data_IF_607231625452
#
_entry.id   IF_607231625452
#
_cell.length_a   1.000
_cell.length_b   1.000
_cell.length_c   1.000
_cell.angle_alpha   90.00
_cell.angle_beta   90.00
_cell.angle_gamma   90.00
#
_symmetry.space_group_name_H-M   'P 1'
#
loop_
_entity.id
_entity.type
_entity.pdbx_description
1 polymer ?
#
# COMPACT_ATOMS: atom_id res chain seq x y z
N UNK A 1 6.90 -67.30 4.32
CA UNK A 1 7.46 -66.25 3.91
C UNK A 1 6.82 -65.29 3.18
N UNK A 2 5.24 -65.45 2.86
CA UNK A 2 4.41 -64.51 2.67
C UNK A 2 4.11 -63.07 3.35
N UNK A 3 4.08 -63.55 4.89
CA UNK A 3 3.58 -62.76 5.64
C UNK A 3 3.76 -61.67 6.32
N UNK A 4 5.61 -61.77 5.66
CA UNK A 4 6.88 -60.45 6.16
C UNK A 4 6.71 -59.70 4.76
N UNK A 5 6.25 -59.76 4.03
CA UNK A 5 6.08 -58.44 2.70
C UNK A 5 5.28 -58.08 2.94
N UNK A 6 3.99 -58.20 3.48
CA UNK A 6 2.80 -56.99 3.81
C UNK A 6 3.05 -56.41 5.30
N UNK A 7 3.59 -56.35 6.35
CA UNK A 7 3.92 -55.16 6.83
C UNK A 7 4.93 -54.57 6.57
N UNK A 8 5.93 -54.89 5.71
CA UNK A 8 6.86 -54.01 4.79
C UNK A 8 6.15 -52.98 3.99
N UNK A 9 5.69 -53.43 3.04
CA UNK A 9 4.20 -52.43 2.10
C UNK A 9 3.46 -51.38 3.10
N UNK A 10 3.04 -51.90 4.01
CA UNK A 10 2.20 -50.90 5.01
C UNK A 10 2.71 -50.16 5.88
N UNK A 11 4.21 -50.24 6.46
CA UNK A 11 5.16 -48.79 6.87
C UNK A 11 5.23 -48.24 5.85
N UNK A 12 5.25 -48.39 4.56
CA UNK A 12 5.91 -47.29 3.83
C UNK A 12 4.82 -46.57 3.16
N UNK A 13 3.39 -47.19 3.49
CA UNK A 13 2.20 -46.40 3.33
C UNK A 13 2.28 -45.45 4.22
N UNK A 14 2.34 -45.56 5.49
CA UNK A 14 2.12 -44.28 6.69
C UNK A 14 3.31 -43.55 6.85
N UNK A 15 4.49 -43.33 5.61
CA UNK A 15 5.86 -42.88 5.39
C UNK A 15 5.05 -41.82 4.18
N UNK A 16 4.17 -41.72 3.75
CA UNK A 16 3.39 -40.83 2.94
C UNK A 16 2.90 -39.55 3.88
N UNK A 17 4.20 -38.77 4.21
CA UNK A 17 3.59 -37.44 4.80
C UNK A 17 3.08 -36.70 3.55
N UNK A 18 1.73 -36.73 4.06
CA UNK A 18 0.39 -35.26 2.89
C UNK A 18 1.28 -34.13 2.98
N UNK A 19 2.31 -33.73 2.48
CA UNK A 19 3.01 -32.88 2.34
C UNK A 19 1.85 -31.77 2.22
N UNK A 20 1.23 -30.85 3.11
CA UNK A 20 0.76 -29.77 2.44
C UNK A 20 1.56 -29.21 1.83
N UNK A 21 1.39 -28.45 0.65
CA UNK A 21 2.05 -27.59 -0.23
C UNK A 21 2.06 -25.96 0.38
N UNK A 22 2.64 -25.33 1.48
CA UNK A 22 2.61 -24.28 1.64
C UNK A 22 2.20 -23.28 0.87
N UNK A 23 1.14 -22.90 1.30
CA UNK A 23 0.55 -21.02 0.60
C UNK A 23 0.31 -20.00 1.50
N UNK A 24 0.64 -19.21 0.77
CA UNK A 24 0.56 -17.81 1.30
C UNK A 24 -0.37 -17.34 0.29
N UNK A 25 -1.32 -15.95 1.22
CA UNK A 25 -2.87 -15.86 0.94
C UNK A 25 -2.61 -14.08 0.64
N UNK A 26 -2.28 -13.96 -0.66
CA UNK A 26 -2.01 -11.96 -0.71
C UNK A 26 -3.11 -10.97 -1.09
N UNK A 27 -4.11 -10.67 -0.15
CA UNK A 27 -4.75 -9.45 -0.54
C UNK A 27 -4.37 -8.48 -1.36
N UNK A 28 -4.15 -8.09 -2.34
CA UNK A 28 -3.56 -6.64 -3.33
C UNK A 28 -4.47 -5.97 -3.99
N UNK A 29 -4.26 -4.38 -3.56
CA UNK A 29 -4.64 -3.72 -4.12
C UNK A 29 -3.83 -3.30 -5.49
N UNK A 30 -2.96 -3.42 -5.68
CA UNK A 30 -2.26 -3.31 -7.01
C UNK A 30 -2.92 -4.74 -8.28
N UNK A 31 -2.31 -4.14 -9.28
CA UNK A 31 -3.03 -4.89 -10.34
C UNK A 31 -2.00 -4.77 -11.87
N UNK A 32 -0.62 -4.95 -11.29
CA UNK A 32 0.60 -4.65 -12.40
C UNK A 32 1.23 -6.25 -12.33
N UNK A 33 0.95 -6.31 -14.21
CA UNK A 33 2.17 -7.89 -14.48
C UNK A 33 3.09 -8.13 -13.65
N UNK A 34 4.10 -7.14 -13.67
CA UNK A 34 4.86 -7.04 -12.80
C UNK A 34 4.81 -7.82 -11.66
N UNK A 35 4.04 -7.66 -10.56
CA UNK A 35 3.64 -8.02 -9.53
C UNK A 35 3.65 -9.82 -9.47
N UNK A 36 2.63 -10.49 -10.61
CA UNK A 36 2.73 -11.63 -10.55
C UNK A 36 3.72 -12.30 -11.32
N UNK A 37 4.92 -11.94 -11.53
CA UNK A 37 6.00 -12.21 -12.32
C UNK A 37 7.04 -12.33 -10.87
N UNK A 38 6.63 -11.63 -9.66
CA UNK A 38 7.33 -11.25 -8.73
C UNK A 38 6.75 -12.90 -7.55
N UNK A 39 5.64 -13.17 -7.76
CA UNK A 39 5.08 -14.01 -6.98
C UNK A 39 5.34 -15.84 -7.44
N UNK A 40 5.38 -15.29 -8.89
CA UNK A 40 5.91 -16.58 -9.58
C UNK A 40 7.29 -17.08 -8.79
N UNK A 41 8.44 -16.26 -9.09
CA UNK A 41 9.44 -16.37 -8.88
C UNK A 41 10.01 -16.77 -7.23
N UNK A 42 8.63 -16.27 -6.75
CA UNK A 42 8.95 -16.81 -5.16
C UNK A 42 8.37 -17.78 -4.95
N UNK A 43 7.14 -18.48 -5.47
CA UNK A 43 7.10 -19.93 -5.90
C UNK A 43 8.10 -21.02 -6.32
N UNK A 44 8.50 -20.21 -7.34
CA UNK A 44 9.91 -21.48 -8.23
C UNK A 44 10.84 -21.39 -7.08
N UNK A 45 11.48 -20.22 -6.29
CA UNK A 45 12.37 -20.53 -5.45
C UNK A 45 12.12 -21.36 -4.32
N UNK A 46 10.83 -21.51 -3.62
CA UNK A 46 10.33 -21.82 -2.19
C UNK A 46 9.51 -22.97 -2.24
N UNK A 47 8.94 -23.18 -3.17
CA UNK A 47 8.09 -24.16 -3.37
C UNK A 47 6.18 -23.63 -2.72
N UNK A 48 6.73 -22.43 -2.35
CA UNK A 48 5.40 -21.95 -1.20
C UNK A 48 4.36 -21.42 -2.27
N UNK A 49 3.08 -22.04 -2.65
CA UNK A 49 2.32 -21.04 -3.72
C UNK A 49 1.88 -19.81 -3.07
N UNK A 50 1.61 -18.82 -3.98
CA UNK A 50 0.70 -17.67 -4.02
C UNK A 50 -0.79 -17.50 -4.36
N UNK A 51 -1.45 -17.31 -3.50
CA UNK A 51 -3.30 -17.04 -3.68
C UNK A 51 -3.24 -15.69 -4.15
N UNK A 52 -3.55 -15.09 -5.00
CA UNK A 52 -3.66 -13.69 -4.56
C UNK A 52 -5.46 -13.51 -5.25
N UNK A 53 -5.53 -12.45 -3.81
CA UNK A 53 -7.06 -11.74 -3.62
C UNK A 53 -7.08 -10.43 -4.24
N UNK A 54 -7.17 -10.33 -5.49
CA UNK A 54 -7.11 -8.54 -5.73
C UNK A 54 -8.72 -8.04 -5.96
N UNK A 55 -8.03 -6.60 -5.66
CA UNK A 55 -9.85 -5.69 -5.19
C UNK A 55 -8.67 -4.26 -5.21
N UNK A 56 -10.17 -3.54 -4.91
CA UNK A 56 -10.28 -2.19 -4.46
C UNK A 56 -9.73 -2.27 -3.12
N UNK A 57 -8.65 -1.28 -2.60
CA UNK A 57 -8.18 -1.20 -1.24
C UNK A 57 -9.74 -0.86 -0.32
N UNK A 58 -10.09 -0.46 -0.14
CA UNK A 58 -11.28 -0.23 0.51
C UNK A 58 -12.13 -1.59 0.90
N UNK A 59 -12.34 -2.33 -0.29
CA UNK A 59 -13.15 -3.46 -0.45
C UNK A 59 -12.60 -4.34 0.38
N UNK A 60 -10.76 -4.67 0.15
CA UNK A 60 -9.93 -5.33 1.02
C UNK A 60 -9.84 -5.00 2.13
N UNK A 61 -9.96 -3.51 2.81
CA UNK A 61 -9.76 -3.61 3.68
C UNK A 61 -10.81 -3.32 4.56
N UNK A 62 -12.07 -3.15 4.35
CA UNK A 62 -13.45 -3.70 4.98
C UNK A 62 -13.62 -5.06 5.30
N UNK A 63 -12.92 -5.90 4.34
CA UNK A 63 -13.03 -7.57 4.12
C UNK A 63 -12.09 -7.94 5.45
N UNK A 64 -11.16 -7.06 5.47
CA UNK A 64 -9.15 -7.80 6.42
C UNK A 64 -10.34 -7.72 7.99
N UNK A 65 -11.33 -6.33 8.02
CA UNK A 65 -12.07 -5.71 9.50
C UNK A 65 -12.65 -6.75 10.08
N UNK A 66 -13.48 -7.00 8.97
CA UNK A 66 -15.28 -7.76 8.58
C UNK A 66 -14.96 -9.44 8.95
N UNK A 67 -13.71 -10.28 8.67
CA UNK A 67 -12.99 -11.36 9.09
C UNK A 67 -12.37 -11.24 9.97
N UNK A 68 -11.78 -10.16 10.18
CA UNK A 68 -10.79 -10.58 11.74
C UNK A 68 -10.06 -11.37 12.13
N UNK A 69 -10.07 -12.29 13.09
CA UNK A 69 -9.45 -13.50 13.15
C UNK A 69 -9.23 -14.54 12.64
N UNK A 70 -10.44 -14.56 11.40
CA UNK A 70 -10.81 -15.48 10.93
C UNK A 70 -10.54 -15.22 9.27
N UNK A 71 -9.76 -14.32 8.91
CA UNK A 71 -9.21 -13.75 7.76
C UNK A 71 -8.20 -14.53 7.20
N UNK A 72 -8.29 -14.99 5.84
CA UNK A 72 -6.73 -15.98 5.10
C UNK A 72 -6.20 -15.29 4.51
N UNK A 73 -5.98 -13.59 4.86
CA UNK A 73 -5.01 -12.69 4.52
C UNK A 73 -3.61 -13.01 5.08
N UNK A 74 -2.73 -13.26 4.63
CA UNK A 74 -1.61 -13.47 5.44
C UNK A 74 -0.73 -12.03 5.24
N UNK A 75 -0.82 -11.67 3.96
CA UNK A 75 -0.28 -10.28 3.33
C UNK A 75 -1.36 -9.19 2.84
N UNK A 76 -1.48 -8.02 3.01
CA UNK A 76 -2.26 -7.03 2.30
C UNK A 76 -1.10 -6.17 1.77
N UNK A 77 -1.48 -5.98 0.61
CA UNK A 77 -0.78 -4.96 -0.35
C UNK A 77 -1.62 -4.06 -0.74
N UNK A 78 -1.11 -2.97 -0.60
CA UNK A 78 -1.55 -1.40 -0.88
C UNK A 78 -1.07 -0.17 -1.62
N UNK A 79 -1.29 1.16 -1.95
CA UNK A 79 -0.53 1.62 -2.60
C UNK A 79 0.04 3.02 -1.64
N UNK A 80 -0.62 2.98 -0.38
CA UNK A 80 -0.32 4.23 0.34
C UNK A 80 0.01 3.57 1.84
N UNK A 81 1.13 4.13 2.64
CA UNK A 81 1.23 3.75 3.72
C UNK A 81 0.45 4.28 4.77
N UNK A 82 -0.59 4.85 4.42
CA UNK A 82 -1.23 5.80 5.36
C UNK A 82 -2.62 4.44 5.97
N UNK A 83 -2.80 3.52 5.02
CA UNK A 83 -3.64 2.54 4.76
C UNK A 83 -3.40 1.57 5.90
N UNK A 84 -2.20 1.38 5.69
CA UNK A 84 -1.53 0.40 6.70
C UNK A 84 -1.21 1.11 8.12
N UNK A 85 -1.08 2.07 8.15
CA UNK A 85 -0.74 2.87 9.36
C UNK A 85 -2.58 2.62 10.29
N UNK A 86 -2.98 3.13 9.54
CA UNK A 86 -5.10 2.90 10.26
C UNK A 86 -5.19 0.80 10.37
N UNK A 87 -4.98 0.30 9.83
CA UNK A 87 -5.10 -1.16 10.16
C UNK A 87 -4.24 -1.38 11.14
N UNK A 88 -2.84 -0.97 11.07
CA UNK A 88 -2.05 -1.26 12.52
C UNK A 88 -2.66 -0.45 13.58
N UNK A 89 -2.79 0.28 13.82
CA UNK A 89 -3.56 1.00 14.94
C UNK A 89 -4.20 0.43 14.99
N UNK A 90 -5.05 -0.45 14.62
CA UNK A 90 -6.86 -1.33 14.84
C UNK A 90 -6.33 -2.77 15.18
N UNK A 91 -4.96 -2.66 15.25
CA UNK A 91 -4.40 -4.49 15.37
C UNK A 91 -4.33 -5.23 14.88
N UNK A 92 -4.71 -4.91 13.49
CA UNK A 92 -5.05 -5.80 12.61
C UNK A 92 -3.52 -6.45 11.98
N UNK A 93 -2.47 -6.25 12.42
CA UNK A 93 -1.19 -6.02 11.82
C UNK A 93 -0.24 -7.10 12.88
N UNK A 94 0.48 -8.02 13.14
CA UNK A 94 1.24 -8.69 13.46
C UNK A 94 3.09 -8.29 13.18
N UNK A 95 3.93 -8.45 14.38
CA UNK A 95 5.45 -8.13 13.71
C UNK A 95 5.82 -8.35 12.68
N UNK A 96 5.49 -7.87 11.69
CA UNK A 96 6.81 -8.63 10.76
C UNK A 96 8.71 -8.04 10.54
N UNK A 97 8.89 -7.91 10.65
CA UNK A 97 10.02 -7.18 10.60
C UNK A 97 11.56 -7.96 10.93
N UNK A 98 12.00 -8.30 9.94
CA UNK A 98 13.43 -9.59 9.95
C UNK A 98 14.72 -8.68 10.16
N UNK A 99 15.82 -8.85 9.67
CA UNK A 99 16.71 -8.38 10.09
C UNK A 99 17.30 -8.19 8.51
N UNK A 100 16.93 -9.11 7.29
CA UNK A 100 17.01 -8.46 6.11
C UNK A 100 15.95 -8.16 5.48
N UNK A 101 14.70 -7.49 6.22
CA UNK A 101 14.14 -5.54 5.89
C UNK A 101 14.63 -5.09 6.50
N UNK A 102 15.17 -4.81 7.94
CA UNK A 102 15.90 -3.76 8.42
C UNK A 102 16.86 -3.51 7.83
N UNK A 103 17.94 -4.08 6.91
CA UNK A 103 18.69 -4.15 5.65
C UNK A 103 18.64 -3.13 4.93
N UNK A 104 17.55 -3.65 4.02
CA UNK A 104 17.05 -3.74 3.01
C UNK A 104 15.70 -2.06 2.67
N UNK A 105 15.22 -1.96 3.93
CA UNK A 105 14.00 -0.68 3.97
C UNK A 105 14.46 0.35 5.38
N UNK A 106 15.31 1.69 5.04
CA UNK A 106 14.81 2.69 5.65
C UNK A 106 14.43 2.61 6.76
N UNK A 107 13.91 3.09 8.24
CA UNK A 107 13.23 2.96 9.14
C UNK A 107 12.04 4.22 9.01
N UNK A 108 12.26 5.38 8.22
CA UNK A 108 11.37 5.94 7.86
C UNK A 108 10.18 5.39 6.79
N UNK A 109 10.68 3.97 6.27
CA UNK A 109 9.57 3.83 5.47
C UNK A 109 9.21 2.32 5.82
N UNK A 110 8.89 1.79 7.53
CA UNK A 110 8.76 0.93 8.11
C UNK A 110 8.23 1.16 9.17
N UNK A 111 7.39 0.29 9.41
CA UNK A 111 7.35 0.03 10.90
C UNK A 111 7.89 -1.27 11.58
N UNK A 112 6.93 -1.95 12.53
CA UNK A 112 7.05 -2.97 13.22
C UNK A 112 6.19 -3.91 12.26
N UNK A 113 5.21 -3.49 11.97
CA UNK A 113 4.18 -4.74 11.45
C UNK A 113 3.73 -4.10 10.21
N UNK A 114 4.19 -3.25 9.58
CA UNK A 114 4.53 -3.18 7.80
C UNK A 114 5.92 -2.66 7.43
N UNK A 115 5.90 -2.81 6.18
CA UNK A 115 6.71 -2.55 5.14
C UNK A 115 6.86 -1.83 3.95
N UNK A 116 7.39 -0.54 3.68
CA UNK A 116 7.18 -0.15 2.10
C UNK A 116 8.24 -0.74 1.02
N UNK A 117 7.30 -1.49 0.17
CA UNK A 117 8.56 -2.05 -1.14
C UNK A 117 8.76 -0.93 -2.04
N UNK A 118 8.08 0.01 -2.02
CA UNK A 118 8.44 0.67 -3.31
C UNK A 118 8.00 2.48 -2.92
N UNK A 119 8.61 3.51 -3.38
CA UNK A 119 8.61 4.70 -3.06
C UNK A 119 8.06 5.52 -4.09
N UNK A 120 7.22 6.46 -4.15
CA UNK A 120 7.17 7.46 -5.23
C UNK A 120 7.26 9.28 -4.76
N UNK A 121 7.51 10.08 -5.76
CA UNK A 121 7.85 11.49 -5.22
C UNK A 121 5.94 12.04 -5.77
N UNK A 122 5.84 12.93 -4.65
CA UNK A 122 4.49 13.62 -5.82
C UNK A 122 4.99 14.98 -5.98
N UNK A 123 4.57 15.15 -7.14
CA UNK A 123 5.24 15.67 -8.25
C UNK A 123 4.38 16.95 -8.85
N UNK A 124 4.05 18.40 -9.06
CA UNK A 124 3.52 19.14 -9.80
C UNK A 124 3.55 18.54 -11.31
N UNK A 125 2.50 19.26 -11.77
CA UNK A 125 2.13 18.82 -13.30
C UNK A 125 1.99 20.17 -13.61
N UNK A 126 2.39 20.88 -14.91
CA UNK A 126 1.76 21.79 -15.53
C UNK A 126 1.86 22.26 -16.82
N UNK A 127 0.68 22.63 -17.31
CA UNK A 127 0.95 23.02 -18.88
C UNK A 127 1.57 24.39 -19.24
N UNK A 128 3.21 23.93 -20.11
CA UNK A 128 4.02 25.45 -20.19
C UNK A 128 3.48 26.00 -20.97
N UNK A 129 2.03 25.99 -21.54
CA UNK A 129 1.74 26.67 -22.44
C UNK A 129 0.79 28.08 -21.30
N UNK A 130 0.78 27.45 -20.21
CA UNK A 130 -0.16 28.45 -19.42
C UNK A 130 0.43 28.76 -18.02
N UNK A 131 1.34 28.01 -17.51
CA UNK A 131 2.65 28.70 -16.37
C UNK A 131 3.70 28.18 -16.88
N UNK A 132 4.54 29.34 -16.87
CA UNK A 132 6.09 29.18 -16.99
C UNK A 132 6.95 28.40 -15.73
N UNK A 133 8.17 27.78 -16.31
CA UNK A 133 8.91 27.12 -15.30
C UNK A 133 9.48 27.48 -14.35
N UNK A 134 9.63 29.56 -14.72
CA UNK A 134 9.95 30.07 -13.74
C UNK A 134 9.26 29.89 -12.47
N UNK A 135 7.90 30.44 -12.38
CA UNK A 135 6.54 30.89 -11.81
C UNK A 135 6.31 29.51 -10.45
N UNK A 136 7.23 28.19 -10.94
CA UNK A 136 7.08 26.73 -10.37
C UNK A 136 8.77 26.54 -9.78
N UNK A 137 9.79 27.26 -10.10
CA UNK A 137 10.97 27.61 -9.24
C UNK A 137 10.66 27.51 -7.56
N UNK A 138 11.35 26.80 -6.91
CA UNK A 138 11.15 26.82 -5.21
C UNK A 138 9.81 26.32 -4.92
N UNK A 139 8.82 26.00 -6.03
CA UNK A 139 7.05 26.46 -5.47
C UNK A 139 7.17 24.95 -4.08
N UNK A 140 6.37 25.41 -2.86
CA UNK A 140 5.87 24.54 -1.89
C UNK A 140 4.35 24.21 -2.25
N UNK A 141 4.09 22.81 -1.52
CA UNK A 141 1.98 22.68 -1.20
C UNK A 141 1.82 24.33 -0.59
N UNK A 142 2.30 24.75 0.00
CA UNK A 142 1.82 25.88 0.67
C UNK A 142 1.74 27.24 -0.28
N UNK A 143 2.64 27.34 -1.20
CA UNK A 143 2.21 28.32 -1.94
C UNK A 143 1.17 27.98 -2.61
N UNK A 144 0.42 27.59 -3.48
CA UNK A 144 -0.59 27.11 -3.65
C UNK A 144 -1.63 27.53 -3.15
N UNK A 145 -1.90 27.93 -2.06
CA UNK A 145 -2.73 28.72 -1.54
C UNK A 145 -2.72 30.05 -1.58
N UNK A 146 -1.59 30.64 -2.61
CA UNK A 146 -1.73 32.25 -2.73
C UNK A 146 -2.76 32.33 -4.04
N UNK A 147 -2.92 33.99 -4.02
CA UNK A 147 -3.94 34.24 -4.82
C UNK A 147 -3.32 34.11 -6.41
N UNK A 148 -2.43 34.43 -6.55
CA UNK A 148 -1.71 34.23 -8.07
C UNK A 148 -2.20 32.89 -8.95
N UNK A 149 -2.66 32.12 -8.35
CA UNK A 149 -3.28 30.32 -8.98
C UNK A 149 -4.51 30.68 -8.81
N UNK A 150 -5.11 31.88 -8.71
CA UNK A 150 -6.73 31.63 -9.10
C UNK A 150 -6.92 31.26 -10.29
N UNK A 151 -7.83 30.29 -10.15
CA UNK A 151 -8.45 29.31 -11.46
C UNK A 151 -7.51 28.67 -12.17
N UNK A 152 -6.35 28.10 -11.57
CA UNK A 152 -5.24 27.47 -12.01
C UNK A 152 -4.90 26.36 -11.79
N UNK A 153 -5.32 25.97 -10.80
CA UNK A 153 -5.30 24.36 -9.96
C UNK A 153 -6.28 23.38 -10.25
N UNK A 154 -5.87 22.28 -10.57
CA UNK A 154 -6.68 20.86 -10.96
C UNK A 154 -5.97 20.22 -9.78
N UNK A 155 -7.14 19.66 -9.11
CA UNK A 155 -6.72 18.61 -8.02
C UNK A 155 -7.99 17.52 -8.11
N UNK A 156 -7.79 16.02 -7.42
CA UNK A 156 -8.73 15.02 -7.04
C UNK A 156 -9.06 15.42 -5.77
N UNK A 157 -10.35 14.86 -5.83
CA UNK A 157 -11.30 14.88 -4.69
C UNK A 157 -10.74 14.70 -3.29
N UNK A 158 -10.88 15.28 -2.13
CA UNK A 158 -10.64 15.10 -1.14
C UNK A 158 -10.52 13.58 -0.23
N UNK A 159 -11.48 12.63 -1.00
CA UNK A 159 -11.54 11.42 -0.16
C UNK A 159 -10.29 10.65 -0.64
N UNK A 160 -9.73 10.81 -1.99
CA UNK A 160 -8.33 10.16 -2.48
C UNK A 160 -7.23 10.01 -1.53
N UNK A 161 -7.06 8.93 -1.06
CA UNK A 161 -6.05 8.40 -0.19
C UNK A 161 -4.48 9.80 -0.24
N UNK A 162 -4.19 10.09 -1.89
CA UNK A 162 -3.28 10.57 -1.76
C UNK A 162 -3.07 12.21 -1.11
N UNK A 163 -4.54 12.38 -1.38
CA UNK A 163 -4.81 13.70 -0.77
C UNK A 163 -4.66 14.22 0.77
N UNK A 164 -5.05 12.68 0.80
CA UNK A 164 -5.43 12.74 2.78
C UNK A 164 -3.95 12.65 2.96
N UNK A 165 -3.30 11.54 2.31
CA UNK A 165 -1.94 11.71 2.81
C UNK A 165 -1.01 13.14 2.64
N UNK A 166 -1.40 13.68 1.99
CA UNK A 166 -0.77 15.15 1.56
C UNK A 166 -1.27 16.24 2.62
N UNK A 167 -2.31 16.13 3.41
CA UNK A 167 -2.90 16.91 4.11
C UNK A 167 -2.48 16.19 5.53
N UNK A 168 -2.27 14.93 5.55
CA UNK A 168 -2.11 14.78 6.83
C UNK A 168 -0.52 14.62 7.03
N UNK A 169 0.40 15.22 6.16
CA UNK A 169 2.08 15.98 5.72
C UNK A 169 2.01 17.29 7.09
N UNK A 170 1.17 17.91 6.04
CA UNK A 170 0.85 19.40 5.84
C UNK A 170 0.41 19.51 7.68
N UNK A 171 -0.07 19.20 8.21
CA UNK A 171 -1.21 19.09 9.53
C UNK A 171 0.56 18.51 10.51
N UNK A 172 1.03 17.61 10.02
CA UNK A 172 2.26 17.16 10.80
C UNK A 172 3.51 18.28 11.08
N UNK A 173 3.76 18.97 10.08
CA UNK A 173 4.47 20.33 9.57
C UNK A 173 3.83 21.38 10.19
N UNK A 174 3.19 21.90 9.37
CA UNK A 174 2.25 22.90 10.10
C UNK A 174 1.44 23.44 10.97
N UNK A 175 0.96 22.15 11.33
CA UNK A 175 -0.04 22.02 12.66
C UNK A 175 -1.51 22.26 11.68
N UNK A 176 -2.75 21.55 12.47
CA UNK A 176 -3.84 21.63 12.43
C UNK A 176 -4.90 22.64 11.30
N UNK A 177 -4.47 23.79 12.35
CA UNK A 177 -5.49 25.08 12.03
C UNK A 177 -4.65 25.76 10.78
N UNK A 178 -3.28 25.89 10.73
CA UNK A 178 -2.30 26.47 9.86
C UNK A 178 -2.74 25.68 8.10
N UNK A 179 -2.90 24.58 8.63
CA UNK A 179 -3.20 23.44 7.59
C UNK A 179 -4.62 23.32 6.55
N UNK A 180 -5.71 23.63 7.84
CA UNK A 180 -6.99 24.00 7.71
C UNK A 180 -7.08 25.31 7.16
N UNK A 181 -6.47 26.29 7.39
CA UNK A 181 -6.66 27.98 6.68
C UNK A 181 -6.09 27.82 4.95
N UNK A 182 -4.80 27.04 4.84
CA UNK A 182 -3.98 27.14 3.58
C UNK A 182 -5.16 25.97 2.75
N UNK A 183 -5.85 24.92 3.22
CA UNK A 183 -7.02 24.54 2.31
C UNK A 183 -7.83 25.10 1.97
N UNK A 184 -8.60 25.80 2.90
CA UNK A 184 -9.51 27.13 2.32
C UNK A 184 -9.34 27.97 1.47
N UNK A 185 -7.99 28.41 1.07
CA UNK A 185 -7.12 29.10 0.23
C UNK A 185 -6.99 28.60 -1.21
N UNK A 186 -7.07 27.13 -0.89
CA UNK A 186 -6.38 26.45 -1.90
C UNK A 186 -7.80 26.11 -2.47
N UNK A 187 -8.70 26.11 -2.18
CA UNK A 187 -10.13 25.24 -2.67
C UNK A 187 -10.63 26.64 -3.85
N UNK A 188 -10.15 28.31 -3.10
CA UNK A 188 -10.35 29.18 -4.04
C UNK A 188 -9.92 29.34 -5.02
N UNK A 189 -8.43 28.60 -5.16
CA UNK A 189 -7.42 28.86 -6.33
C UNK A 189 -7.89 27.49 -7.44
N UNK A 190 -9.28 26.89 -7.24
CA UNK A 190 -9.19 25.89 -7.77
C UNK A 190 -9.80 26.03 -9.32
N UNK A 191 -9.42 25.75 -10.60
CA UNK A 191 -10.07 26.36 -11.78
C UNK A 191 -11.14 25.03 -12.23
N UNK A 192 -11.45 24.09 -11.45
CA UNK A 192 -12.70 23.45 -12.04
C UNK A 192 -12.83 22.86 -10.08
N UNK A 193 -14.41 22.03 -10.25
CA UNK A 193 -14.99 20.96 -9.18
C UNK A 193 -13.59 19.77 -9.39
N UNK A 194 -12.84 19.46 -7.87
CA UNK A 194 -12.37 18.35 -7.72
C UNK A 194 -12.83 17.14 -8.36
N UNK A 195 -12.54 16.52 -9.30
CA UNK A 195 -13.13 14.74 -10.20
C UNK A 195 -11.83 13.49 -9.65
N UNK A 196 -12.33 12.58 -10.04
CA UNK A 196 -11.16 11.30 -10.14
C UNK A 196 -10.26 11.27 -11.64
N UNK A 197 -9.41 10.74 -11.48
CA UNK A 197 -8.79 10.18 -12.80
C UNK A 197 -9.87 9.83 -13.94
#
# INVERSE_FOLDING_TARGET
MIKKLNLFAIIFIFLAKFSYAAEVNVFSARHYDSDLQLYEKFTAKTGIKVNVVSGKDKALEKRIIEEAESSKADLYITSDAGRLGDLDSKGFFQNSITPAIELAVPSNFRSQNWTGISKRARIFYYDPNKISLEDLNGISYEDLADKKWKGKIVIRKSNNIYNQSLVASLIKNNGKDQTQQWAKKLVSNFARKPKGN
#
